data_IF_903566808867
#
_entry.id   IF_903566808867
#
_cell.length_a   1.000
_cell.length_b   1.000
_cell.length_c   1.000
_cell.angle_alpha   90.00
_cell.angle_beta   90.00
_cell.angle_gamma   90.00
#
_symmetry.space_group_name_H-M   'P 1'
#
loop_
_entity.id
_entity.type
_entity.pdbx_description
1 polymer ?
#
# COMPACT_ATOMS: atom_id res chain seq x y z
N UNK A 1 -45.37 11.74 -9.51
CA UNK A 1 -43.67 11.27 -10.08
C UNK A 1 -42.94 11.63 -8.85
N UNK A 2 -43.02 10.16 -8.22
CA UNK A 2 -42.07 10.49 -7.25
C UNK A 2 -40.38 10.81 -7.37
N UNK A 3 -39.97 11.66 -6.93
CA UNK A 3 -38.38 11.78 -7.20
C UNK A 3 -37.78 10.68 -5.99
N UNK A 4 -37.20 9.76 -5.91
CA UNK A 4 -36.78 9.22 -5.09
C UNK A 4 -35.26 9.35 -4.89
N UNK A 5 -34.99 10.34 -3.98
CA UNK A 5 -34.06 10.72 -3.07
C UNK A 5 -33.15 9.85 -2.99
N UNK A 6 -31.94 9.71 -4.40
CA UNK A 6 -31.46 8.61 -3.45
C UNK A 6 -30.05 9.59 -2.80
N UNK A 7 -30.08 9.51 -2.08
CA UNK A 7 -28.99 10.33 -0.42
C UNK A 7 -27.80 9.07 -0.79
N UNK A 8 -26.87 9.37 -1.86
CA UNK A 8 -25.60 9.10 -1.42
C UNK A 8 -25.37 8.81 -0.04
N UNK A 9 -25.47 7.43 0.53
CA UNK A 9 -24.54 7.38 1.91
C UNK A 9 -23.19 7.96 2.40
N UNK A 10 -22.84 8.91 2.75
CA UNK A 10 -22.02 9.37 3.10
C UNK A 10 -21.07 8.16 3.78
N UNK A 11 -19.96 8.23 3.10
CA UNK A 11 -19.18 7.59 3.99
C UNK A 11 -19.06 7.46 5.38
N UNK A 12 -19.79 6.98 6.10
CA UNK A 12 -19.62 6.66 7.56
C UNK A 12 -18.06 6.53 7.63
N UNK A 13 -17.50 7.70 8.28
CA UNK A 13 -15.96 7.85 7.71
C UNK A 13 -15.64 6.46 8.62
N UNK A 14 -14.60 5.66 7.58
CA UNK A 14 -13.55 4.60 7.92
C UNK A 14 -13.05 4.42 9.05
N UNK A 15 -13.28 3.96 10.83
CA UNK A 15 -12.28 4.30 11.64
C UNK A 15 -11.15 3.35 11.36
N UNK A 16 -10.32 3.79 10.71
CA UNK A 16 -8.83 3.06 10.34
C UNK A 16 -7.97 2.88 12.00
N UNK A 17 -8.11 1.33 11.96
CA UNK A 17 -7.35 0.96 13.61
C UNK A 17 -5.47 1.60 13.21
N UNK A 18 -5.26 1.78 14.27
CA UNK A 18 -3.88 2.11 14.72
C UNK A 18 -3.09 1.06 15.13
N UNK A 19 -2.64 0.24 14.16
CA UNK A 19 -1.79 -1.00 14.13
C UNK A 19 -0.54 -1.02 15.06
N UNK A 20 -0.24 0.79 14.79
CA UNK A 20 1.50 0.65 15.33
C UNK A 20 1.22 2.23 15.01
N UNK A 21 2.43 2.59 16.40
CA UNK A 21 2.94 4.03 16.65
C UNK A 21 3.55 4.48 15.24
N UNK A 22 3.57 5.88 15.07
CA UNK A 22 3.76 6.35 13.79
C UNK A 22 5.32 6.44 13.96
N UNK A 23 5.79 7.50 14.94
CA UNK A 23 6.79 7.72 15.99
C UNK A 23 7.69 6.67 15.87
N UNK A 24 7.13 5.07 16.71
CA UNK A 24 7.87 4.53 16.18
C UNK A 24 8.28 3.67 15.74
N UNK A 25 7.81 3.60 14.54
CA UNK A 25 7.28 2.71 12.62
C UNK A 25 8.88 3.72 12.05
N UNK A 26 8.74 4.95 12.56
CA UNK A 26 9.61 5.94 11.92
C UNK A 26 10.80 5.64 12.11
N UNK A 27 10.89 5.81 13.58
CA UNK A 27 12.52 5.49 14.38
C UNK A 27 12.80 3.99 13.97
N UNK A 28 12.57 3.28 13.26
CA UNK A 28 13.16 1.87 12.40
C UNK A 28 13.60 2.81 10.86
N UNK A 29 15.19 2.46 11.02
CA UNK A 29 15.59 2.69 10.15
C UNK A 29 15.64 1.23 8.94
N UNK A 30 15.00 2.34 7.46
CA UNK A 30 15.08 1.02 6.28
C UNK A 30 16.47 0.28 6.01
N UNK A 31 16.44 -0.79 5.53
CA UNK A 31 17.57 -1.58 5.57
C UNK A 31 18.39 -0.90 4.29
N UNK A 32 19.60 -0.99 4.44
CA UNK A 32 20.21 -0.31 3.66
C UNK A 32 20.92 -1.12 2.22
N UNK A 33 20.86 -2.75 2.70
CA UNK A 33 21.64 -3.67 1.65
C UNK A 33 20.72 -4.13 0.64
N UNK A 34 19.24 -3.65 0.39
CA UNK A 34 17.94 -4.64 0.03
C UNK A 34 18.13 -4.27 -1.81
N UNK A 35 18.98 -4.88 -1.92
CA UNK A 35 18.73 -4.60 -3.90
C UNK A 35 17.31 -4.84 -4.52
N UNK A 36 16.66 -6.06 -3.96
CA UNK A 36 15.67 -6.53 -4.75
C UNK A 36 14.13 -6.26 -3.90
N UNK A 37 14.32 -5.11 -2.63
CA UNK A 37 13.36 -4.60 -2.38
C UNK A 37 13.21 -2.99 -2.11
N UNK A 38 12.08 -2.24 -2.59
CA UNK A 38 11.97 -0.84 -1.91
C UNK A 38 10.95 -0.94 -0.56
N UNK A 39 10.88 -0.16 0.39
CA UNK A 39 9.71 0.08 1.14
C UNK A 39 9.02 1.37 1.34
N UNK A 40 7.77 1.54 1.63
CA UNK A 40 7.11 2.88 1.78
C UNK A 40 6.37 2.35 2.76
N UNK A 41 6.18 3.88 3.92
CA UNK A 41 4.96 3.95 4.62
C UNK A 41 4.16 4.64 4.10
N UNK A 42 3.10 4.30 4.03
CA UNK A 42 1.62 4.60 3.50
C UNK A 42 0.77 4.96 4.10
N UNK A 43 0.09 6.36 4.37
CA UNK A 43 -0.97 6.81 4.66
C UNK A 43 -2.28 6.63 4.14
N UNK A 44 -2.96 5.82 4.57
CA UNK A 44 -4.07 4.78 3.91
C UNK A 44 -5.18 5.53 3.47
N UNK A 45 -5.58 6.47 4.45
CA UNK A 45 -6.41 7.25 4.16
C UNK A 45 -6.69 8.00 3.01
N UNK A 46 -5.24 8.47 2.87
CA UNK A 46 -4.72 9.58 1.92
C UNK A 46 -4.46 8.98 0.61
N UNK A 47 -3.95 7.69 0.64
CA UNK A 47 -3.71 6.85 -0.46
C UNK A 47 -5.07 6.18 -0.99
N UNK A 48 -6.39 6.35 -0.12
CA UNK A 48 -7.32 6.07 -0.75
C UNK A 48 -8.25 7.00 -1.82
N UNK A 49 -8.05 8.52 -0.86
CA UNK A 49 -8.57 9.76 -1.68
C UNK A 49 -7.77 10.16 -2.34
N UNK A 50 -6.30 9.55 -2.88
CA UNK A 50 -5.84 9.87 -4.48
C UNK A 50 -6.39 9.06 -5.25
N UNK A 51 -6.60 7.53 -4.94
CA UNK A 51 -7.12 6.71 -5.98
C UNK A 51 -8.20 6.85 -6.95
N UNK A 52 -9.38 7.26 -5.51
CA UNK A 52 -10.48 8.39 -5.64
C UNK A 52 -10.56 9.22 -6.28
N UNK A 53 -9.52 9.97 -6.74
CA UNK A 53 -9.24 10.98 -7.24
C UNK A 53 -9.42 10.56 -8.92
N UNK A 54 -8.18 10.19 -9.03
CA UNK A 54 -7.61 9.39 -10.40
C UNK A 54 -8.40 8.33 -11.28
N UNK A 55 -9.30 7.67 -10.24
CA UNK A 55 -10.31 6.95 -10.92
C UNK A 55 -11.25 8.00 -11.37
N UNK A 56 -11.95 9.41 -10.98
CA UNK A 56 -12.65 10.24 -11.38
C UNK A 56 -11.73 10.92 -12.68
N UNK A 57 -10.84 10.87 -12.90
CA UNK A 57 -10.26 12.05 -13.66
C UNK A 57 -9.89 10.55 -14.88
N UNK A 58 -9.55 9.63 -14.64
CA UNK A 58 -9.44 8.83 -16.14
C UNK A 58 -11.16 8.29 -16.24
N UNK A 59 -11.86 8.17 -15.71
CA UNK A 59 -13.69 8.38 -16.10
C UNK A 59 -13.93 9.36 -17.10
N UNK A 60 -13.00 10.54 -16.70
CA UNK A 60 -13.13 11.91 -17.55
C UNK A 60 -12.32 12.06 -18.90
N UNK A 61 -11.12 11.22 -19.07
CA UNK A 61 -9.82 10.87 -19.86
C UNK A 61 -9.59 12.30 -20.26
N UNK A 62 -8.61 12.72 -18.75
CA UNK A 62 -7.80 13.66 -19.09
C UNK A 62 -6.55 12.97 -19.03
N UNK A 63 -5.93 13.03 -20.06
CA UNK A 63 -4.51 12.75 -20.58
C UNK A 63 -3.10 13.13 -19.47
N UNK A 64 -3.47 13.60 -18.71
CA UNK A 64 -2.33 13.58 -17.58
C UNK A 64 -1.84 12.57 -16.48
N UNK A 65 -1.11 12.79 -15.46
CA UNK A 65 -1.10 11.32 -14.44
C UNK A 65 0.16 10.84 -14.43
N UNK A 66 1.47 10.86 -15.07
CA UNK A 66 2.28 10.55 -14.26
C UNK A 66 2.51 10.78 -13.47
N UNK A 67 1.95 10.24 -12.20
CA UNK A 67 1.52 10.22 -10.50
C UNK A 67 2.30 8.69 -9.98
N UNK A 68 2.14 7.37 -10.64
CA UNK A 68 2.30 5.99 -10.34
C UNK A 68 3.80 5.78 -10.70
N UNK A 69 4.22 5.15 -9.88
CA UNK A 69 5.74 4.43 -10.35
C UNK A 69 5.06 2.87 -11.34
N UNK A 70 5.16 3.15 -12.46
CA UNK A 70 4.47 2.07 -13.00
C UNK A 70 5.66 1.07 -13.33
N UNK A 71 6.16 -0.20 -12.55
CA UNK A 71 7.90 -0.57 -13.05
C UNK A 71 7.57 -1.23 -14.71
N UNK A 72 6.38 -0.98 -15.50
CA UNK A 72 6.79 -1.21 -16.84
C UNK A 72 5.98 -0.26 -17.87
N UNK A 73 6.56 -0.22 -19.01
CA UNK A 73 6.25 0.08 -20.74
C UNK A 73 4.88 -0.18 -21.02
N UNK A 74 4.17 -1.49 -20.65
CA UNK A 74 3.03 -2.32 -20.50
C UNK A 74 1.57 -2.17 -19.63
N UNK A 75 1.97 -1.95 -18.42
CA UNK A 75 0.67 -1.68 -17.33
C UNK A 75 -0.20 -0.65 -17.93
N UNK A 76 -1.55 -0.46 -17.43
CA UNK A 76 -2.37 0.27 -17.49
C UNK A 76 -2.68 0.34 -16.19
N UNK A 77 -2.12 1.78 -15.68
CA UNK A 77 -2.47 2.31 -14.48
C UNK A 77 -3.98 1.94 -14.37
N UNK A 78 -4.74 0.97 -13.15
CA UNK A 78 -6.05 1.07 -12.70
C UNK A 78 -6.11 1.37 -11.36
N UNK A 79 -6.45 2.48 -10.74
CA UNK A 79 -6.59 2.73 -9.88
C UNK A 79 -7.62 2.59 -8.98
N UNK A 80 -9.22 2.32 -10.00
CA UNK A 80 -10.46 1.86 -9.69
C UNK A 80 -10.16 0.13 -8.98
N UNK A 81 -9.24 -0.78 -9.82
CA UNK A 81 -9.17 -2.27 -9.40
C UNK A 81 -8.09 -1.69 -7.95
N UNK A 82 -7.53 -1.15 -7.48
CA UNK A 82 -6.75 -0.76 -6.39
C UNK A 82 -7.10 -0.33 -5.18
N UNK A 83 -8.10 0.24 -5.50
CA UNK A 83 -8.86 1.11 -4.92
C UNK A 83 -10.58 -0.33 -4.01
N UNK A 84 -10.69 -1.06 -5.60
CA UNK A 84 -11.45 -2.06 -5.24
C UNK A 84 -11.06 -3.13 -4.19
N UNK A 85 -9.80 -3.10 -4.47
CA UNK A 85 -8.77 -3.98 -3.33
C UNK A 85 -8.57 -3.72 -1.87
N UNK A 86 -8.24 -2.36 -1.97
CA UNK A 86 -8.40 -1.83 -0.40
C UNK A 86 -9.78 -2.11 0.34
N UNK A 87 -11.36 -2.63 -0.41
CA UNK A 87 -12.12 -2.79 0.40
C UNK A 87 -12.21 -2.93 1.77
N UNK A 88 -11.54 -4.01 2.04
CA UNK A 88 -11.26 -4.85 3.73
C UNK A 88 -9.79 -3.66 4.28
N UNK A 89 -9.02 -3.37 3.88
CA UNK A 89 -8.13 -2.28 3.99
C UNK A 89 -8.09 -1.51 5.41
N UNK A 90 -8.35 -1.34 6.56
CA UNK A 90 -8.39 -0.78 7.70
C UNK A 90 -7.61 -0.51 8.71
N UNK A 91 -6.54 -0.57 8.17
CA UNK A 91 -5.23 -0.07 9.09
C UNK A 91 -4.84 1.43 8.98
N UNK A 92 -4.56 2.45 9.63
CA UNK A 92 -3.86 3.67 9.35
C UNK A 92 -2.87 3.88 8.52
N UNK A 93 -2.16 3.37 8.68
CA UNK A 93 -0.90 3.09 7.84
C UNK A 93 -0.49 1.14 7.35
N UNK A 94 -0.18 1.50 6.10
CA UNK A 94 0.42 0.43 5.94
C UNK A 94 1.77 -0.01 5.15
N UNK A 95 2.52 -0.85 5.23
CA UNK A 95 3.78 -1.07 4.90
C UNK A 95 3.89 -1.26 2.97
N UNK A 96 4.34 -0.64 2.38
CA UNK A 96 4.15 -0.78 0.77
C UNK A 96 5.37 -1.32 0.49
N UNK A 97 5.54 -3.10 -0.44
CA UNK A 97 6.86 -2.74 -0.78
C UNK A 97 6.62 -3.72 -1.57
N UNK A 98 7.77 -3.07 -2.65
CA UNK A 98 8.00 -3.05 -4.20
C UNK A 98 9.27 -3.66 -4.52
N UNK A 99 9.39 -4.89 -5.46
CA UNK A 99 9.98 -6.07 -5.57
C UNK A 99 11.03 -5.84 -6.89
N UNK A 100 12.62 -5.22 -6.50
CA UNK A 100 12.66 -4.89 -8.31
C UNK A 100 12.89 -5.70 -9.09
N UNK A 101 13.11 -7.00 -8.64
CA UNK A 101 13.73 -8.40 -9.33
C UNK A 101 12.41 -9.47 -9.76
N UNK A 102 11.60 -9.29 -10.36
CA UNK A 102 10.41 -10.38 -10.57
C UNK A 102 10.01 -10.58 -12.28
N UNK A 103 10.45 -11.96 -12.16
CA UNK A 103 9.95 -12.37 -13.77
C UNK A 103 8.57 -11.69 -14.00
N UNK A 104 8.67 -11.74 -15.49
CA UNK A 104 6.89 -10.95 -16.21
C UNK A 104 5.80 -11.14 -15.26
N UNK A 105 5.56 -12.24 -14.36
CA UNK A 105 4.23 -12.89 -14.35
C UNK A 105 3.84 -12.88 -12.50
N UNK A 106 4.90 -12.22 -12.09
CA UNK A 106 4.43 -12.41 -10.83
C UNK A 106 4.14 -10.93 -10.20
N UNK A 107 3.24 -10.18 -9.13
CA UNK A 107 2.90 -8.90 -8.91
C UNK A 107 4.44 -8.38 -8.28
N UNK A 108 4.66 -6.97 -8.21
CA UNK A 108 6.18 -6.18 -7.88
C UNK A 108 5.95 -5.74 -6.60
N UNK A 109 4.13 -5.59 -6.61
CA UNK A 109 4.02 -4.40 -5.49
C UNK A 109 2.70 -4.82 -3.95
N UNK A 110 2.93 -5.03 -3.51
CA UNK A 110 2.25 -5.49 -1.94
C UNK A 110 2.02 -4.25 -0.88
N UNK A 111 0.87 -3.73 -0.79
CA UNK A 111 0.53 -3.00 0.45
C UNK A 111 0.16 -3.96 1.87
N UNK A 112 0.62 -3.61 2.83
CA UNK A 112 0.70 -4.60 3.69
C UNK A 112 0.16 -4.30 5.11
N UNK A 113 -1.03 -4.46 5.56
CA UNK A 113 -1.54 -4.34 6.77
C UNK A 113 -0.56 -4.61 7.90
N UNK A 114 0.00 -3.43 8.60
CA UNK A 114 1.15 -3.42 9.76
C UNK A 114 0.33 -4.40 10.54
N UNK A 115 0.61 -5.86 10.92
CA UNK A 115 0.34 -6.61 12.11
C UNK A 115 1.81 -7.95 12.04
N UNK A 116 1.96 -7.93 12.98
CA UNK A 116 2.65 -9.76 13.21
C UNK A 116 2.58 -10.61 12.43
N UNK A 117 0.96 -11.08 12.30
CA UNK A 117 0.71 -12.29 11.57
C UNK A 117 1.04 -11.54 10.08
N UNK A 118 0.52 -10.66 9.46
CA UNK A 118 0.72 -10.60 8.34
C UNK A 118 2.38 -10.29 7.68
N UNK A 119 3.13 -9.81 8.36
CA UNK A 119 4.44 -9.53 8.02
C UNK A 119 5.04 -11.22 8.31
N UNK A 120 4.90 -12.34 9.36
CA UNK A 120 5.04 -13.01 9.67
C UNK A 120 5.33 -13.85 8.50
N UNK A 121 3.93 -14.12 7.63
CA UNK A 121 3.15 -14.00 6.14
C UNK A 121 4.05 -14.34 5.24
N UNK A 122 4.73 -12.73 5.32
CA UNK A 122 5.48 -11.84 4.27
C UNK A 122 6.50 -12.55 4.24
N UNK A 123 7.35 -12.30 5.27
CA UNK A 123 8.78 -12.73 5.35
C UNK A 123 8.92 -14.33 5.15
N UNK A 124 7.87 -15.30 5.31
CA UNK A 124 7.78 -16.72 4.87
C UNK A 124 8.07 -17.22 3.53
N UNK A 125 7.35 -16.09 2.40
CA UNK A 125 7.11 -15.98 1.21
C UNK A 125 8.56 -16.25 0.59
N UNK A 126 8.73 -17.41 -0.09
CA UNK A 126 9.65 -17.93 -1.25
C UNK A 126 10.40 -16.81 -1.76
N UNK A 127 10.06 -15.96 -1.99
CA UNK A 127 10.88 -14.60 -2.90
C UNK A 127 11.53 -13.89 -1.82
N UNK A 128 11.39 -14.04 -0.41
CA UNK A 128 11.42 -12.79 0.64
C UNK A 128 12.52 -13.77 1.50
N UNK A 129 12.45 -15.17 1.29
CA UNK A 129 13.37 -16.09 1.86
C UNK A 129 15.03 -15.93 2.10
N UNK A 130 15.63 -15.64 1.11
CA UNK A 130 16.80 -14.80 1.02
C UNK A 130 17.30 -13.72 1.57
N UNK A 131 16.35 -12.25 1.66
CA UNK A 131 16.65 -11.01 2.21
C UNK A 131 16.78 -11.32 3.49
N UNK A 132 18.04 -11.31 4.13
CA UNK A 132 18.11 -11.20 5.65
C UNK A 132 17.59 -9.99 6.18
N UNK A 133 18.00 -8.99 5.41
CA UNK A 133 17.49 -7.70 5.72
C UNK A 133 16.64 -6.89 5.71
N UNK A 134 15.43 -7.33 4.30
CA UNK A 134 14.41 -7.26 4.29
C UNK A 134 13.86 -7.92 5.43
N UNK A 135 13.98 -9.10 5.72
CA UNK A 135 13.31 -10.02 6.82
C UNK A 135 13.71 -9.19 8.50
N UNK A 136 14.52 -8.65 8.60
CA UNK A 136 15.10 -7.96 9.84
C UNK A 136 14.35 -6.87 10.13
N UNK A 137 14.24 -6.25 9.19
CA UNK A 137 13.48 -5.42 9.00
C UNK A 137 11.64 -5.44 9.62
N UNK A 138 11.49 -6.15 8.70
CA UNK A 138 9.95 -6.96 9.11
C UNK A 138 9.43 -7.15 10.40
N UNK A 139 10.92 -7.83 11.14
CA UNK A 139 10.75 -8.58 12.43
C UNK A 139 10.85 -7.29 13.54
N UNK A 140 11.76 -6.48 13.43
CA UNK A 140 11.83 -5.04 14.12
C UNK A 140 10.34 -4.06 13.90
N UNK A 141 9.52 -4.09 13.14
CA UNK A 141 8.31 -3.62 12.76
C UNK A 141 7.48 -4.64 13.67
N UNK A 142 7.55 -5.94 13.55
CA UNK A 142 6.53 -6.63 14.27
C UNK A 142 6.69 -6.43 15.81
N UNK A 143 7.94 -6.32 16.66
CA UNK A 143 8.28 -5.92 17.88
C UNK A 143 7.05 -4.95 18.03
N UNK A 144 7.17 -3.80 17.52
CA UNK A 144 6.10 -2.68 17.87
C UNK A 144 4.56 -2.76 17.79
N UNK A 145 4.28 -3.87 16.86
CA UNK A 145 2.48 -4.46 16.50
C UNK A 145 1.69 -4.30 17.46
N UNK A 146 0.36 -4.19 17.80
CA UNK A 146 -0.55 -3.78 18.18
C UNK A 146 -1.62 -4.75 17.73
N UNK A 147 -1.41 -5.41 16.98
CA UNK A 147 -2.11 -6.53 16.21
C UNK A 147 -4.01 -6.13 16.23
N UNK A 148 -4.67 -4.90 16.43
CA UNK A 148 -6.16 -4.61 16.33
C UNK A 148 -6.41 -5.12 14.93
N UNK A 149 -5.84 -5.09 13.75
CA UNK A 149 -6.51 -5.53 12.82
C UNK A 149 -6.39 -6.55 12.05
N UNK A 150 -7.28 -6.53 11.07
CA UNK A 150 -7.10 -7.97 10.47
C UNK A 150 -6.11 -7.74 9.46
N UNK A 151 -5.36 -8.74 9.33
CA UNK A 151 -4.21 -9.31 8.17
C UNK A 151 -4.69 -9.18 7.10
N UNK A 152 -4.16 -7.92 5.70
CA UNK A 152 -4.65 -7.93 4.64
C UNK A 152 -3.52 -7.18 4.16
N UNK A 153 -3.78 -7.91 2.59
CA UNK A 153 -2.17 -7.79 1.85
C UNK A 153 -3.21 -7.07 0.40
N UNK A 154 -2.71 -5.93 -0.22
CA UNK A 154 -3.38 -5.27 -1.30
C UNK A 154 -2.66 -5.61 -2.49
N UNK A 155 -2.52 -5.91 -3.62
CA UNK A 155 -1.65 -5.58 -4.96
C UNK A 155 -2.04 -4.37 -5.12
N UNK A 156 -1.07 -3.53 -5.79
CA UNK A 156 -0.60 -2.08 -5.83
C UNK A 156 -0.32 -1.90 -7.17
N UNK A 157 0.04 -3.01 -8.32
CA UNK A 157 0.98 -2.89 -9.23
C UNK A 157 0.54 -1.79 -10.29
N UNK A 158 -1.11 -1.95 -10.06
CA UNK A 158 -1.47 -0.77 -11.25
C UNK A 158 -2.03 0.57 -10.68
N UNK A 159 -1.26 0.72 -9.21
CA UNK A 159 -1.37 2.19 -8.72
C UNK A 159 -0.57 2.59 -7.74
N UNK A 160 0.98 2.01 -8.04
CA UNK A 160 1.82 2.33 -7.28
C UNK A 160 2.61 3.69 -6.67
N UNK A 161 2.13 4.09 -5.81
CA UNK A 161 2.21 5.54 -5.15
C UNK A 161 4.08 5.72 -5.42
N UNK A 162 4.36 6.67 -6.22
CA UNK A 162 5.69 7.56 -6.12
C UNK A 162 5.54 8.17 -4.75
N UNK A 163 7.33 8.51 -4.23
CA UNK A 163 7.79 9.43 -3.78
C UNK A 163 7.32 11.08 -3.27
N UNK A 164 6.69 11.35 -4.06
CA UNK A 164 5.99 12.70 -4.89
C UNK A 164 4.62 12.34 -4.14
N UNK A 165 3.88 10.66 -4.27
CA UNK A 165 2.34 10.83 -3.50
C UNK A 165 2.35 11.67 -2.31
N UNK A 166 1.41 11.94 -1.76
CA UNK A 166 0.88 12.46 0.08
C UNK A 166 0.77 11.35 0.54
N UNK A 167 0.20 10.40 0.18
CA UNK A 167 0.38 9.21 0.95
C UNK A 167 1.20 8.79 1.61
N UNK A 168 2.67 8.90 0.61
CA UNK A 168 3.78 8.77 1.01
C UNK A 168 4.18 9.03 2.22
N UNK A 169 4.57 8.79 3.29
CA UNK A 169 5.32 9.35 4.32
C UNK A 169 6.55 9.05 4.17
N UNK A 170 7.34 8.08 3.93
CA UNK A 170 8.39 7.66 3.86
C UNK A 170 8.83 6.49 3.17
N UNK A 171 10.24 6.74 2.34
CA UNK A 171 10.80 5.35 1.11
C UNK A 171 11.91 5.53 0.95
N UNK A 172 12.62 4.37 0.81
CA UNK A 172 14.29 4.21 0.52
C UNK A 172 14.43 4.55 -0.54
N UNK A 173 13.61 5.50 -1.65
CA UNK A 173 14.00 5.78 -2.83
C UNK A 173 13.86 7.05 -3.43
#
# INVERSE_FOLDING_TARGET
>A
MDKKNCKAKKDKGIKYKKTVDLNNLLAIPFPCDTENFCFYIIKTRVFIDELRHDTRLQKKNIDSWNKYDLDYEFRICDPEEVLHNMLDFNSEYGLLISCNKVSEMEPSCFLLTITTTQLDLFIKNSNFENDTSAKDYCKRIMSICNNNAKACIVECDEAMPNKNNKCVIRTNF
#
